data_IF_301218128208
#
_entry.id   IF_301218128208
#
_cell.length_a   1.000
_cell.length_b   1.000
_cell.length_c   1.000
_cell.angle_alpha   90.00
_cell.angle_beta   90.00
_cell.angle_gamma   90.00
#
_symmetry.space_group_name_H-M   'P 1'
#
loop_
_entity.id
_entity.type
_entity.pdbx_description
1 polymer ?
#
# COMPACT_ATOMS: atom_id res chain seq x y z
N UNK A 1 -29.53 50.98 -19.25
CA UNK A 1 -28.26 49.51 -18.94
C UNK A 1 -27.81 48.77 -19.81
N UNK A 2 -26.84 49.39 -20.68
CA UNK A 2 -25.82 48.37 -21.58
C UNK A 2 -25.18 47.43 -20.79
N UNK A 3 -25.65 46.05 -21.12
CA UNK A 3 -24.57 44.87 -21.23
C UNK A 3 -23.47 44.85 -22.04
N UNK A 4 -22.25 45.50 -21.62
CA UNK A 4 -21.19 45.19 -22.30
C UNK A 4 -20.53 44.00 -22.32
N UNK A 5 -21.12 42.89 -22.95
CA UNK A 5 -20.71 41.52 -23.23
C UNK A 5 -19.66 41.45 -23.86
N UNK A 6 -17.96 41.81 -22.92
CA UNK A 6 -16.58 41.77 -23.80
C UNK A 6 -16.35 40.66 -24.34
N UNK A 7 -15.87 40.61 -25.48
CA UNK A 7 -15.01 39.14 -26.20
C UNK A 7 -14.21 38.68 -25.22
N UNK A 8 -13.84 39.39 -24.22
CA UNK A 8 -12.64 38.64 -23.28
C UNK A 8 -13.53 37.79 -22.16
N UNK A 9 -14.41 37.87 -21.67
CA UNK A 9 -15.47 36.95 -20.80
C UNK A 9 -15.93 35.83 -21.90
N UNK A 10 -16.01 35.84 -23.16
CA UNK A 10 -16.44 34.91 -23.70
C UNK A 10 -15.37 33.94 -23.64
N UNK A 11 -14.16 34.21 -23.51
CA UNK A 11 -12.93 33.83 -23.63
C UNK A 11 -12.56 32.95 -22.44
N UNK A 12 -12.74 33.60 -21.27
CA UNK A 12 -12.84 33.49 -19.94
C UNK A 12 -13.85 32.50 -19.52
N UNK A 13 -14.88 32.82 -19.75
CA UNK A 13 -16.08 31.83 -19.87
C UNK A 13 -16.04 30.00 -20.36
N UNK A 14 -15.67 30.76 -21.82
CA UNK A 14 -15.80 29.28 -22.53
C UNK A 14 -14.18 28.35 -22.47
N UNK A 15 -13.50 29.48 -22.14
CA UNK A 15 -12.08 28.26 -21.31
C UNK A 15 -12.22 27.46 -20.04
N UNK A 16 -13.04 28.10 -19.42
CA UNK A 16 -13.42 27.15 -18.18
C UNK A 16 -14.15 25.72 -18.12
N UNK A 17 -14.82 26.03 -19.15
CA UNK A 17 -16.02 24.83 -19.54
C UNK A 17 -15.29 23.03 -20.26
N UNK A 18 -14.36 23.77 -21.16
CA UNK A 18 -13.89 22.56 -22.19
C UNK A 18 -12.22 22.36 -21.08
N UNK A 19 -11.80 22.70 -19.98
CA UNK A 19 -11.31 21.95 -19.38
C UNK A 19 -11.44 20.72 -18.57
N UNK A 20 -13.22 21.10 -18.01
CA UNK A 20 -14.08 19.98 -17.12
C UNK A 20 -14.17 18.47 -17.79
N UNK A 21 -14.68 19.02 -19.14
CA UNK A 21 -14.89 17.69 -20.07
C UNK A 21 -14.02 16.85 -20.37
N UNK A 22 -13.07 17.44 -20.75
CA UNK A 22 -11.69 16.63 -21.39
C UNK A 22 -10.80 15.65 -19.98
N UNK A 23 -10.85 16.17 -18.93
CA UNK A 23 -10.17 15.36 -18.28
C UNK A 23 -11.11 13.72 -17.51
N UNK A 24 -12.70 13.98 -18.19
CA UNK A 24 -13.30 12.72 -17.69
C UNK A 24 -13.09 11.50 -18.25
N UNK A 25 -12.96 11.45 -19.56
CA UNK A 25 -13.41 10.40 -20.56
C UNK A 25 -11.79 9.63 -20.73
N UNK A 26 -11.04 9.60 -20.66
CA UNK A 26 -9.82 8.80 -20.86
C UNK A 26 -9.01 8.03 -19.54
N UNK A 27 -9.91 7.89 -18.39
CA UNK A 27 -9.19 6.82 -17.69
C UNK A 27 -9.54 6.16 -16.87
N UNK A 28 -10.02 4.79 -17.63
CA UNK A 28 -10.13 3.46 -17.45
C UNK A 28 -8.92 2.38 -17.32
N UNK A 29 -8.05 2.85 -18.14
CA UNK A 29 -6.98 1.19 -18.40
C UNK A 29 -5.49 1.63 -18.30
N UNK A 30 -5.49 2.45 -17.90
CA UNK A 30 -3.81 2.79 -17.08
C UNK A 30 -3.18 2.24 -15.87
N UNK A 31 -4.40 2.42 -15.18
CA UNK A 31 -4.32 2.18 -13.40
C UNK A 31 -4.62 0.66 -13.32
N UNK A 32 -3.59 -0.05 -14.18
CA UNK A 32 -3.17 -1.14 -13.68
C UNK A 32 -2.49 -1.16 -12.34
N UNK A 33 -2.70 -0.95 -11.06
CA UNK A 33 -2.26 -1.03 -10.26
C UNK A 33 -0.66 -2.26 -10.19
N UNK A 34 0.16 -0.99 -10.72
CA UNK A 34 1.45 -2.16 -9.56
C UNK A 34 1.28 -2.05 -8.61
N UNK A 35 0.97 -3.22 -7.90
CA UNK A 35 0.72 -4.01 -6.72
C UNK A 35 2.60 -3.94 -7.18
N UNK A 36 3.13 -3.86 -6.58
CA UNK A 36 4.34 -3.76 -5.64
C UNK A 36 4.26 -4.59 -4.40
N UNK A 37 4.18 -5.64 -4.39
CA UNK A 37 3.96 -6.35 -3.35
C UNK A 37 5.27 -6.00 -2.61
N UNK A 38 4.83 -5.24 -1.87
CA UNK A 38 6.11 -4.87 -0.80
C UNK A 38 6.14 -6.52 -0.19
N UNK A 39 7.77 -7.10 -0.10
CA UNK A 39 8.39 -8.07 0.43
C UNK A 39 7.79 -8.13 1.65
N UNK A 40 6.98 -8.04 2.14
CA UNK A 40 5.79 -7.99 3.96
C UNK A 40 6.39 -9.41 4.43
N UNK A 41 7.93 -10.25 4.22
CA UNK A 41 7.86 -11.53 5.03
C UNK A 41 8.06 -10.97 6.50
N UNK A 42 6.81 -10.63 7.17
CA UNK A 42 6.21 -10.45 8.45
C UNK A 42 6.03 -11.61 9.71
N UNK A 43 6.33 -12.05 10.23
CA UNK A 43 6.28 -13.18 11.23
C UNK A 43 4.70 -12.88 11.50
N UNK A 44 3.44 -13.62 11.51
CA UNK A 44 2.21 -13.77 12.31
C UNK A 44 2.36 -14.26 13.61
N UNK A 45 1.51 -13.14 13.90
CA UNK A 45 0.93 -13.44 15.15
C UNK A 45 0.82 -14.83 15.76
N UNK A 46 0.92 -14.98 16.58
CA UNK A 46 0.58 -16.34 16.99
C UNK A 46 -0.78 -16.66 17.73
N UNK A 47 -1.84 -17.63 17.22
CA UNK A 47 -3.38 -17.27 17.81
C UNK A 47 -4.10 -17.54 19.37
N UNK A 48 -2.64 -18.03 20.22
CA UNK A 48 -2.65 -18.49 21.46
C UNK A 48 -1.18 -17.91 22.44
N UNK A 49 -1.13 -18.18 23.56
CA UNK A 49 -0.22 -17.78 24.51
C UNK A 49 0.92 -18.85 24.08
N UNK A 50 2.46 -18.73 24.56
CA UNK A 50 3.34 -19.66 24.72
C UNK A 50 2.89 -20.89 25.76
N UNK A 51 2.59 -20.57 26.46
CA UNK A 51 2.17 -21.96 27.66
C UNK A 51 1.41 -22.40 27.06
N UNK A 52 0.18 -22.53 26.20
CA UNK A 52 -0.81 -23.37 25.73
C UNK A 52 -0.70 -24.64 24.95
N UNK A 53 1.26 -24.62 24.71
CA UNK A 53 1.24 -26.19 24.00
C UNK A 53 1.96 -27.42 25.17
N UNK A 54 2.00 -26.51 26.53
CA UNK A 54 2.45 -27.28 27.27
C UNK A 54 2.16 -29.00 27.82
N UNK A 55 2.05 -29.75 29.12
CA UNK A 55 3.66 -30.15 28.74
C UNK A 55 4.46 -30.33 27.34
N UNK A 56 4.46 -30.03 26.61
CA UNK A 56 4.75 -31.16 25.45
C UNK A 56 5.54 -29.96 25.09
N UNK A 57 5.31 -28.92 25.18
CA UNK A 57 6.84 -27.75 24.70
C UNK A 57 6.39 -26.70 26.08
N UNK A 58 7.63 -26.21 26.60
CA UNK A 58 7.35 -25.42 27.95
C UNK A 58 7.43 -23.73 26.97
N UNK A 59 6.68 -22.40 28.00
CA UNK A 59 6.72 -21.64 27.34
C UNK A 59 7.67 -20.92 27.21
N UNK A 60 9.07 -21.12 27.89
CA UNK A 60 10.53 -20.24 27.68
C UNK A 60 10.93 -21.02 26.26
N UNK A 61 10.52 -22.05 25.94
CA UNK A 61 11.05 -22.52 24.68
C UNK A 61 10.09 -21.74 23.64
N UNK A 62 9.03 -21.66 23.40
CA UNK A 62 8.15 -21.08 22.45
C UNK A 62 8.51 -19.68 22.31
N UNK A 63 8.47 -18.80 23.92
CA UNK A 63 8.95 -17.13 23.49
C UNK A 63 10.52 -16.96 22.81
N UNK A 64 11.12 -17.96 23.10
CA UNK A 64 12.45 -17.84 22.27
C UNK A 64 12.26 -18.56 21.29
N UNK A 65 11.61 -19.29 20.72
CA UNK A 65 11.41 -19.74 19.05
C UNK A 65 10.52 -19.10 18.20
N UNK A 66 9.66 -18.12 18.98
CA UNK A 66 8.75 -17.59 17.97
C UNK A 66 9.51 -15.83 18.27
N UNK A 67 9.52 -15.01 19.34
CA UNK A 67 10.08 -14.20 19.39
C UNK A 67 11.83 -13.42 18.71
N UNK A 68 12.48 -14.93 18.49
CA UNK A 68 13.93 -14.67 18.66
C UNK A 68 14.22 -15.55 16.92
N UNK A 69 13.87 -16.44 17.17
CA UNK A 69 14.58 -17.46 16.01
C UNK A 69 13.46 -17.34 14.75
N UNK A 70 12.17 -17.46 15.00
CA UNK A 70 11.30 -17.28 13.89
C UNK A 70 11.23 -15.66 13.14
N UNK A 71 11.62 -14.60 14.14
CA UNK A 71 11.51 -13.72 13.87
C UNK A 71 12.74 -12.87 13.08
N UNK A 72 14.06 -13.46 13.51
CA UNK A 72 15.74 -13.16 13.22
C UNK A 72 15.13 -13.66 11.30
N UNK A 73 14.60 -15.14 11.35
CA UNK A 73 14.30 -15.16 9.68
C UNK A 73 13.24 -14.70 8.80
N UNK A 74 11.96 -14.18 9.63
CA UNK A 74 11.56 -13.25 8.54
C UNK A 74 12.22 -12.05 8.37
N UNK A 75 12.86 -11.25 9.03
CA UNK A 75 13.66 -10.17 8.95
C UNK A 75 14.85 -10.19 7.60
N UNK A 76 15.51 -11.27 8.12
CA UNK A 76 16.72 -11.27 7.14
C UNK A 76 16.31 -11.78 5.90
N UNK A 77 14.94 -12.66 5.40
CA UNK A 77 14.36 -13.07 4.83
C UNK A 77 14.06 -11.63 3.89
N UNK A 78 13.36 -10.96 4.47
CA UNK A 78 12.77 -9.52 3.97
C UNK A 78 14.28 -8.79 2.82
N UNK A 79 14.87 -8.84 4.06
CA UNK A 79 16.33 -7.94 3.28
C UNK A 79 16.90 -8.59 2.67
N UNK A 80 17.15 -9.55 2.55
CA UNK A 80 17.52 -10.57 1.33
C UNK A 80 16.92 -10.00 0.26
N UNK A 81 15.91 -10.36 0.00
CA UNK A 81 14.63 -10.32 -0.91
C UNK A 81 14.58 -8.81 -1.30
N UNK A 82 15.00 -8.04 -0.87
CA UNK A 82 14.80 -6.33 -0.91
C UNK A 82 15.99 -6.52 -1.69
N UNK A 83 17.59 -6.76 -1.44
CA UNK A 83 18.89 -7.11 -1.64
C UNK A 83 18.88 -7.35 -3.21
N UNK A 84 18.50 -8.58 -3.35
CA UNK A 84 18.43 -8.99 -4.98
C UNK A 84 16.91 -8.69 -5.74
N UNK A 85 16.58 -7.96 -4.90
CA UNK A 85 15.19 -7.31 -6.14
C UNK A 85 14.16 -8.58 -6.44
N UNK A 86 13.63 -9.38 -5.47
CA UNK A 86 13.17 -10.60 -5.75
C UNK A 86 11.66 -10.36 -5.13
#
# INVERSE_FOLDING_TARGET
MSHQSSRRNFVKTSGKAGLAIGLAATLPSVLRAGVTATNEFQQQALPYMYNALEPSIDALTMEIHYSKHAAAYAKSLGEACTAEGV
#
